data_IF_578419930714
#
_entry.id   IF_578419930714
#
_cell.length_a   1.000
_cell.length_b   1.000
_cell.length_c   1.000
_cell.angle_alpha   90.00
_cell.angle_beta   90.00
_cell.angle_gamma   90.00
#
_symmetry.space_group_name_H-M   'P 1'
#
loop_
_entity.id
_entity.type
_entity.pdbx_description
1 polymer ?
#
# COMPACT_ATOMS: atom_id res chain seq x y z
N UNK A 1 103.59 -5.95 21.83
CA UNK A 1 103.55 -5.03 22.56
C UNK A 1 101.77 -4.11 22.93
N UNK A 2 101.12 -4.81 24.37
CA UNK A 2 100.13 -3.66 25.37
C UNK A 2 98.94 -4.10 23.66
N UNK A 3 97.44 -4.43 24.27
CA UNK A 3 96.64 -4.86 25.66
C UNK A 3 96.05 -4.05 25.63
N UNK A 4 94.90 -3.63 25.65
CA UNK A 4 93.34 -3.26 26.64
C UNK A 4 92.14 -3.84 26.66
N UNK A 5 91.87 -4.54 27.25
CA UNK A 5 90.30 -4.42 27.59
C UNK A 5 89.64 -3.32 27.66
N UNK A 6 88.36 -3.24 27.36
CA UNK A 6 87.28 -3.00 28.66
C UNK A 6 86.20 -3.21 28.17
N UNK A 7 85.48 -4.23 28.76
CA UNK A 7 83.62 -4.40 29.25
C UNK A 7 82.65 -4.06 28.69
N UNK A 8 81.44 -4.64 28.24
CA UNK A 8 80.16 -4.45 29.15
C UNK A 8 78.70 -4.28 27.95
N UNK A 9 78.23 -4.85 27.13
CA UNK A 9 76.68 -5.39 27.93
C UNK A 9 76.02 -5.99 27.51
N UNK A 10 75.26 -7.10 28.13
CA UNK A 10 74.57 -8.04 28.26
C UNK A 10 73.13 -7.43 26.83
N UNK A 11 72.73 -8.23 25.78
CA UNK A 11 70.70 -8.34 25.76
C UNK A 11 70.95 -9.47 25.41
N UNK A 12 69.87 -10.55 24.91
CA UNK A 12 69.32 -12.00 24.14
C UNK A 12 69.10 -11.65 23.37
N UNK A 13 68.51 -12.18 21.97
CA UNK A 13 67.51 -12.89 21.14
C UNK A 13 68.07 -12.53 19.91
N UNK A 14 67.85 -14.13 19.20
CA UNK A 14 66.75 -14.16 18.30
C UNK A 14 67.34 -15.75 17.94
N UNK A 15 66.69 -16.37 18.37
CA UNK A 15 66.06 -17.98 17.60
C UNK A 15 64.65 -18.46 18.11
N UNK A 16 64.17 -18.49 16.94
CA UNK A 16 63.25 -19.50 16.60
C UNK A 16 61.59 -18.91 17.29
N UNK A 17 61.16 -18.14 16.11
CA UNK A 17 60.18 -17.09 15.69
C UNK A 17 59.79 -18.25 14.91
N UNK A 18 59.97 -18.60 13.95
CA UNK A 18 59.55 -19.41 12.56
C UNK A 18 59.19 -20.63 12.76
N UNK A 19 59.82 -21.50 13.89
CA UNK A 19 59.11 -22.78 14.52
C UNK A 19 57.70 -22.92 14.62
N UNK A 20 57.20 -21.84 15.32
CA UNK A 20 55.88 -21.76 16.27
C UNK A 20 54.82 -21.27 15.79
N UNK A 21 55.24 -21.65 14.21
CA UNK A 21 54.03 -20.90 13.06
C UNK A 21 53.43 -22.41 12.08
N UNK A 22 54.22 -23.66 12.46
CA UNK A 22 53.51 -24.99 11.73
C UNK A 22 52.33 -25.41 11.96
N UNK A 23 52.19 -24.87 13.38
CA UNK A 23 50.86 -26.01 13.64
C UNK A 23 49.69 -25.03 14.09
N UNK A 24 49.24 -24.53 12.93
CA UNK A 24 47.60 -23.76 13.38
C UNK A 24 47.02 -23.58 11.62
N UNK A 25 46.05 -24.82 11.56
CA UNK A 25 45.43 -24.97 10.78
C UNK A 25 43.91 -23.96 10.57
N UNK A 26 44.11 -22.82 11.06
CA UNK A 26 43.26 -21.68 10.74
C UNK A 26 44.25 -20.51 9.67
N UNK A 27 44.90 -20.69 9.71
CA UNK A 27 45.05 -19.98 8.42
C UNK A 27 44.65 -20.00 6.52
N UNK A 28 44.09 -21.31 6.61
CA UNK A 28 43.45 -21.74 5.48
C UNK A 28 41.95 -21.26 5.64
N UNK A 29 41.63 -21.06 6.89
CA UNK A 29 39.79 -20.49 6.53
C UNK A 29 40.16 -19.39 6.20
N UNK A 30 40.75 -18.45 6.66
CA UNK A 30 40.75 -16.71 6.66
C UNK A 30 41.29 -16.03 4.99
N UNK A 31 42.10 -17.34 4.58
CA UNK A 31 42.66 -17.07 2.94
C UNK A 31 41.32 -17.55 1.93
N UNK A 32 40.22 -18.49 2.26
CA UNK A 32 39.41 -18.62 0.98
C UNK A 32 38.18 -17.42 1.60
N UNK A 33 38.08 -16.91 2.39
CA UNK A 33 37.58 -15.66 2.85
C UNK A 33 38.01 -14.46 2.35
N UNK A 34 39.06 -13.79 1.99
CA UNK A 34 39.47 -13.18 1.18
C UNK A 34 39.76 -13.10 0.15
N UNK A 35 39.42 -14.26 -0.73
CA UNK A 35 39.88 -14.48 -1.76
C UNK A 35 38.78 -14.35 -2.82
N UNK A 36 37.59 -14.44 -2.06
CA UNK A 36 36.23 -14.51 -2.88
C UNK A 36 35.58 -13.12 -3.35
N UNK A 37 36.20 -12.14 -2.47
CA UNK A 37 35.59 -11.15 -2.66
C UNK A 37 36.21 -9.85 -3.94
N UNK A 38 37.13 -10.32 -4.96
CA UNK A 38 37.54 -10.06 -5.75
C UNK A 38 36.99 -10.36 -7.29
N UNK A 39 35.87 -10.79 -7.49
CA UNK A 39 34.90 -10.68 -8.17
C UNK A 39 33.60 -10.48 -8.34
N UNK A 40 34.27 -9.02 -8.69
CA UNK A 40 32.99 -7.98 -8.55
C UNK A 40 32.06 -7.48 -9.78
N UNK A 41 31.88 -8.75 -10.47
CA UNK A 41 30.44 -8.20 -11.33
C UNK A 41 29.29 -9.62 -12.04
N UNK A 42 30.26 -10.44 -11.62
CA UNK A 42 29.48 -11.93 -12.22
C UNK A 42 28.59 -12.72 -10.95
N UNK A 43 28.78 -11.90 -9.99
CA UNK A 43 28.96 -13.32 -8.47
C UNK A 43 27.41 -12.34 -7.48
N UNK A 44 26.87 -11.14 -8.28
CA UNK A 44 25.64 -10.14 -8.03
C UNK A 44 24.57 -11.29 -8.18
N UNK A 45 24.55 -11.86 -9.59
CA UNK A 45 23.48 -12.83 -9.78
C UNK A 45 23.47 -14.53 -9.09
N UNK A 46 24.37 -14.61 -8.82
CA UNK A 46 24.24 -15.90 -7.63
C UNK A 46 24.03 -15.53 -6.38
N UNK A 47 24.38 -14.43 -5.66
CA UNK A 47 24.00 -13.68 -4.45
C UNK A 47 22.76 -13.47 -4.43
N UNK A 48 22.10 -13.04 -5.12
CA UNK A 48 20.87 -12.58 -5.52
C UNK A 48 19.55 -14.00 -5.42
N UNK A 49 20.13 -14.59 -6.47
CA UNK A 49 19.61 -15.71 -6.61
C UNK A 49 19.63 -17.07 -5.23
N UNK A 50 20.44 -17.04 -4.29
CA UNK A 50 20.53 -17.02 -3.23
C UNK A 50 19.84 -16.77 -2.04
N UNK A 51 19.90 -15.15 -2.11
CA UNK A 51 18.84 -14.31 -1.06
C UNK A 51 17.77 -14.97 -1.52
N UNK A 52 17.03 -15.16 -2.86
CA UNK A 52 15.70 -15.36 -3.38
C UNK A 52 15.31 -16.44 -2.74
N UNK A 53 16.16 -17.54 -3.10
CA UNK A 53 15.85 -18.68 -2.30
C UNK A 53 16.17 -18.90 -0.92
N UNK A 54 16.80 -17.86 -0.30
CA UNK A 54 16.83 -18.13 1.28
C UNK A 54 15.96 -17.27 1.56
N UNK A 55 14.93 -17.24 0.91
CA UNK A 55 13.28 -16.26 0.89
C UNK A 55 13.99 -14.76 1.95
N UNK A 56 15.06 -14.16 1.50
CA UNK A 56 15.42 -12.87 2.57
C UNK A 56 15.46 -11.43 1.32
N UNK A 57 15.24 -12.22 -0.04
CA UNK A 57 14.88 -10.98 -0.97
C UNK A 57 13.61 -11.71 -2.24
N UNK A 58 12.89 -10.95 -2.36
CA UNK A 58 11.46 -11.26 -2.80
C UNK A 58 12.28 -11.07 -4.38
N UNK A 59 11.44 -12.06 -5.19
CA UNK A 59 12.14 -12.40 -6.29
C UNK A 59 11.33 -11.10 -7.30
N UNK A 60 11.82 -10.61 -8.59
CA UNK A 60 11.33 -9.66 -9.14
C UNK A 60 10.05 -10.00 -9.94
N UNK A 61 9.89 -11.55 -9.71
CA UNK A 61 8.12 -11.07 -10.01
C UNK A 61 7.30 -11.20 -8.73
N UNK A 62 8.06 -11.20 -7.56
CA UNK A 62 6.94 -10.96 -6.52
C UNK A 62 6.99 -9.44 -6.37
N UNK A 63 7.74 -8.72 -6.28
CA UNK A 63 8.28 -7.22 -6.37
C UNK A 63 7.25 -6.76 -7.61
N UNK A 64 7.05 -6.95 -9.35
CA UNK A 64 6.04 -6.61 -9.72
C UNK A 64 5.19 -7.11 -9.49
N UNK A 65 4.20 -7.73 -8.76
CA UNK A 65 3.31 -8.34 -8.37
C UNK A 65 2.47 -7.72 -6.91
N UNK A 66 3.46 -7.35 -6.20
CA UNK A 66 3.35 -6.41 -5.43
C UNK A 66 3.11 -4.81 -5.73
N UNK A 67 3.86 -4.68 -6.58
CA UNK A 67 3.68 -3.56 -7.13
C UNK A 67 2.17 -3.29 -7.59
N UNK A 68 1.94 -3.86 -9.02
CA UNK A 68 0.26 -3.54 -9.42
C UNK A 68 -0.67 -3.91 -8.47
N UNK A 69 -0.39 -5.17 -7.14
CA UNK A 69 -1.81 -4.64 -6.02
C UNK A 69 -1.51 -3.04 -5.45
N UNK A 70 -0.43 -2.61 -5.41
CA UNK A 70 -0.17 -1.26 -4.85
C UNK A 70 -0.87 -0.60 -5.60
N UNK A 71 -0.63 -0.10 -6.82
CA UNK A 71 -1.11 0.14 -7.69
C UNK A 71 -2.82 0.28 -8.15
N UNK A 72 -3.21 -1.08 -8.13
CA UNK A 72 -4.53 -1.12 -8.12
C UNK A 72 -5.19 -0.47 -6.46
N UNK A 73 -4.79 -0.60 -5.79
CA UNK A 73 -5.10 -0.11 -4.63
C UNK A 73 -5.36 1.27 -4.06
N UNK A 74 -4.11 1.62 -4.96
CA UNK A 74 -4.39 3.25 -5.06
C UNK A 74 -5.07 4.05 -5.68
N UNK A 75 -5.46 3.28 -7.00
CA UNK A 75 -6.92 3.55 -8.17
C UNK A 75 -7.86 3.67 -7.35
N UNK A 76 -7.85 1.92 -6.84
CA UNK A 76 -9.40 2.21 -6.16
C UNK A 76 -9.48 2.86 -5.46
N UNK A 77 -8.58 3.24 -4.36
CA UNK A 77 -8.95 4.41 -2.78
C UNK A 77 -9.21 5.70 -3.60
N UNK A 78 -8.57 5.58 -4.51
CA UNK A 78 -8.45 7.54 -5.05
C UNK A 78 -9.64 7.61 -5.86
N UNK A 79 -10.25 6.39 -6.56
CA UNK A 79 -11.65 6.15 -7.43
C UNK A 79 -12.90 6.97 -6.52
N UNK A 80 -12.68 5.50 -5.13
CA UNK A 80 -13.76 5.80 -4.05
C UNK A 80 -13.98 6.92 -3.24
N UNK A 81 -12.84 8.03 -3.23
CA UNK A 81 -12.91 8.82 -2.44
C UNK A 81 -13.16 10.18 -3.14
N UNK A 82 -13.03 10.32 -4.41
CA UNK A 82 -12.96 11.30 -5.65
C UNK A 82 -14.64 11.06 -5.54
N UNK A 83 -15.83 9.89 -5.43
CA UNK A 83 -16.51 10.10 -5.85
C UNK A 83 -17.44 10.59 -4.43
N UNK A 84 -16.94 10.15 -3.15
CA UNK A 84 -17.85 10.14 -1.91
C UNK A 84 -17.41 11.85 -2.24
N UNK A 85 -16.47 13.17 -2.34
CA UNK A 85 -16.46 13.66 -2.28
C UNK A 85 -17.12 14.74 -3.09
N UNK A 86 -17.38 14.23 -4.42
CA UNK A 86 -18.27 14.64 -5.07
C UNK A 86 -19.92 14.39 -4.74
N UNK A 87 -20.12 13.35 -4.85
CA UNK A 87 -21.17 13.29 -3.49
C UNK A 87 -21.95 14.09 -2.39
N UNK A 88 -20.53 14.61 -1.51
CA UNK A 88 -20.50 15.59 -0.89
C UNK A 88 -20.98 16.83 -0.77
N UNK A 89 -20.15 17.26 -1.90
CA UNK A 89 -20.69 18.35 -2.46
C UNK A 89 -21.68 18.89 -3.23
N UNK A 90 -22.50 17.98 -4.10
CA UNK A 90 -23.71 17.73 -4.09
C UNK A 90 -25.07 18.34 -3.05
N UNK A 91 -24.69 17.66 -1.78
CA UNK A 91 -25.12 17.57 -0.74
C UNK A 91 -25.38 19.09 -0.58
N UNK A 92 -24.05 19.62 -0.43
CA UNK A 92 -23.54 20.68 0.34
C UNK A 92 -24.33 21.70 -0.60
N UNK A 93 -24.43 21.77 -1.94
CA UNK A 93 -24.93 22.56 -2.89
C UNK A 93 -26.41 22.71 -2.92
N UNK A 94 -27.08 21.23 -2.64
CA UNK A 94 -28.61 20.98 -2.33
C UNK A 94 -29.13 21.86 -1.26
N UNK A 95 -28.30 21.46 -0.17
CA UNK A 95 -28.41 22.08 1.44
C UNK A 95 -28.41 23.62 1.67
N UNK A 96 -27.86 24.23 1.20
CA UNK A 96 -27.24 25.78 1.33
C UNK A 96 -27.68 26.61 -0.30
N UNK A 97 -28.14 27.90 0.10
CA UNK A 97 -28.64 28.57 -1.28
C UNK A 97 -27.68 28.93 -2.19
N UNK A 98 -26.84 27.90 -2.60
CA UNK A 98 -25.83 27.81 -4.39
C UNK A 98 -26.61 28.08 -5.39
N UNK A 99 -26.25 29.53 -5.87
CA UNK A 99 -26.90 29.46 -7.58
C UNK A 99 -26.79 27.98 -8.19
N UNK A 100 -28.14 27.94 -9.27
CA UNK A 100 -28.09 27.36 -9.83
C UNK A 100 -26.90 26.72 -10.76
N UNK A 101 -26.09 28.12 -11.10
CA UNK A 101 -24.93 27.37 -12.06
C UNK A 101 -23.77 26.39 -11.45
N UNK A 102 -23.79 27.47 -9.83
CA UNK A 102 -23.05 26.17 -9.00
C UNK A 102 -23.44 24.37 -8.92
N UNK A 103 -24.48 24.65 -8.67
CA UNK A 103 -25.67 23.56 -8.71
C UNK A 103 -25.19 22.68 -10.27
N UNK A 104 -25.30 22.94 -10.85
CA UNK A 104 -25.17 22.33 -12.61
C UNK A 104 -23.63 21.91 -12.62
N UNK A 105 -22.73 22.86 -12.43
CA UNK A 105 -21.25 22.25 -12.18
C UNK A 105 -21.03 21.19 -11.57
N UNK A 106 -21.39 21.65 -10.17
CA UNK A 106 -20.97 20.02 -9.44
C UNK A 106 -21.79 18.60 -9.49
N UNK A 107 -22.98 19.22 -10.41
CA UNK A 107 -23.80 17.79 -11.32
C UNK A 107 -22.71 17.20 -11.54
N UNK A 108 -22.30 17.95 -12.52
CA UNK A 108 -21.48 17.48 -14.23
C UNK A 108 -20.17 16.70 -13.35
N UNK A 109 -19.60 17.40 -12.42
CA UNK A 109 -18.52 16.73 -12.01
C UNK A 109 -19.09 15.61 -11.28
N UNK A 110 -20.02 15.45 -10.51
CA UNK A 110 -20.11 14.26 -10.31
C UNK A 110 -21.18 13.11 -10.73
N UNK A 111 -20.98 13.33 -11.74
CA UNK A 111 -21.97 11.83 -12.98
C UNK A 111 -20.36 11.39 -13.63
N UNK A 112 -19.38 12.56 -14.14
CA UNK A 112 -17.98 12.04 -14.32
C UNK A 112 -17.36 11.26 -13.39
N UNK A 113 -17.64 11.35 -11.72
CA UNK A 113 -16.97 10.32 -11.26
C UNK A 113 -18.06 9.26 -11.14
N UNK A 114 -19.37 9.06 -11.52
CA UNK A 114 -20.01 8.28 -11.58
C UNK A 114 -19.83 7.28 -12.25
N UNK A 115 -19.74 7.80 -13.60
CA UNK A 115 -19.23 7.19 -14.78
C UNK A 115 -17.42 6.20 -14.46
N UNK A 116 -16.63 6.80 -14.63
CA UNK A 116 -15.58 6.38 -13.82
C UNK A 116 -15.49 5.42 -13.02
N UNK A 117 -16.56 5.51 -12.04
CA UNK A 117 -16.86 4.71 -11.39
C UNK A 117 -16.91 2.84 -11.77
N UNK A 118 -18.22 2.83 -12.73
CA UNK A 118 -19.08 2.46 -13.73
C UNK A 118 -17.84 1.71 -14.24
N UNK A 119 -16.99 2.32 -15.04
CA UNK A 119 -16.25 1.92 -16.49
C UNK A 119 -15.00 0.95 -15.33
N UNK A 120 -14.32 1.11 -14.10
CA UNK A 120 -14.24 0.41 -13.51
C UNK A 120 -14.69 -0.59 -12.88
N UNK A 121 -15.74 -0.53 -12.34
CA UNK A 121 -16.21 -1.32 -11.90
C UNK A 121 -15.92 -2.89 -11.81
N UNK A 122 -15.75 -3.70 -12.70
CA UNK A 122 -15.87 -4.77 -13.22
C UNK A 122 -13.66 -5.42 -12.74
N UNK A 123 -13.23 -4.19 -13.00
CA UNK A 123 -11.93 -3.92 -12.71
C UNK A 123 -11.69 -4.44 -11.36
N UNK A 124 -12.12 -3.11 -10.54
CA UNK A 124 -12.43 -3.22 -9.48
C UNK A 124 -12.41 -4.80 -8.53
N UNK A 125 -13.73 -4.98 -9.31
CA UNK A 125 -14.24 -6.37 -8.57
C UNK A 125 -13.37 -7.78 -8.68
N UNK A 126 -12.93 -7.36 -9.92
CA UNK A 126 -11.79 -9.34 -10.45
C UNK A 126 -10.26 -8.36 -9.43
N UNK A 127 -9.77 -7.45 -9.72
CA UNK A 127 -8.86 -7.04 -8.77
C UNK A 127 -8.76 -7.24 -7.36
N UNK A 128 -10.18 -6.72 -6.56
CA UNK A 128 -9.90 -7.15 -5.28
C UNK A 128 -10.24 -8.66 -5.15
N UNK A 129 -10.80 -9.46 -5.98
CA UNK A 129 -11.00 -10.90 -5.90
C UNK A 129 -9.14 -11.71 -6.11
N UNK A 130 -8.64 -11.27 -6.82
CA UNK A 130 -7.49 -11.57 -7.15
C UNK A 130 -6.00 -11.17 -6.11
N UNK A 131 -6.31 -10.07 -5.37
CA UNK A 131 -4.97 -9.85 -4.61
C UNK A 131 -5.81 -9.59 -2.76
N UNK A 132 -6.78 -9.73 -2.72
CA UNK A 132 -7.75 -9.44 -1.29
C UNK A 132 -8.96 -10.52 -0.60
N UNK A 133 -8.51 -11.94 -0.72
CA UNK A 133 -9.55 -12.71 -0.48
C UNK A 133 -10.84 -11.78 0.33
N UNK A 134 -12.17 -12.42 -0.41
CA UNK A 134 -13.21 -12.25 0.32
C UNK A 134 -13.73 -10.44 0.12
N UNK A 135 -12.83 -10.03 -0.34
CA UNK A 135 -13.07 -8.16 -0.34
C UNK A 135 -13.95 -7.96 -1.62
N UNK A 136 -14.15 -8.66 -2.96
CA UNK A 136 -14.59 -8.31 -3.51
C UNK A 136 -16.20 -8.63 -3.37
N UNK A 137 -16.34 -9.47 -2.76
CA UNK A 137 -17.62 -10.06 -1.91
C UNK A 137 -18.31 -9.07 -1.15
N UNK A 138 -17.57 -8.19 -0.37
CA UNK A 138 -18.02 -7.22 1.03
C UNK A 138 -17.93 -6.38 0.31
N UNK A 139 -17.36 -5.86 -1.06
CA UNK A 139 -17.42 -4.77 -2.39
C UNK A 139 -18.79 -4.77 -2.89
N UNK A 140 -18.90 -5.52 -3.66
CA UNK A 140 -20.63 -6.24 -4.17
C UNK A 140 -21.60 -6.00 -2.87
N UNK A 141 -21.27 -6.71 -1.84
CA UNK A 141 -22.10 -6.46 -1.35
C UNK A 141 -23.02 -5.76 -0.51
N UNK A 142 -22.02 -4.51 -0.06
CA UNK A 142 -22.05 -3.44 1.18
C UNK A 142 -21.79 -1.87 0.90
N UNK A 143 -20.15 -2.24 0.01
CA UNK A 143 -20.15 -0.55 -0.55
C UNK A 143 -20.59 -0.33 -2.26
N UNK A 144 -20.72 -1.22 -3.13
CA UNK A 144 -21.08 -0.74 -4.15
C UNK A 144 -22.97 -0.52 -4.31
N UNK A 145 -23.98 -1.29 -3.04
CA UNK A 145 -25.02 -0.74 -3.30
C UNK A 145 -25.09 0.51 -2.10
N UNK A 146 -24.40 0.35 -1.45
CA UNK A 146 -25.15 1.80 -0.54
C UNK A 146 -24.29 3.13 -1.43
N UNK A 147 -23.46 3.47 -2.54
CA UNK A 147 -23.13 3.84 -3.58
C UNK A 147 -24.13 4.37 -4.48
N UNK A 148 -24.69 3.51 -5.13
CA UNK A 148 -26.01 3.22 -5.87
C UNK A 148 -27.44 3.81 -5.04
N UNK A 149 -27.61 3.34 -3.89
CA UNK A 149 -28.64 3.66 -3.11
C UNK A 149 -28.93 5.53 -2.90
N UNK A 150 -27.31 5.76 -2.72
CA UNK A 150 -27.39 7.30 -2.31
C UNK A 150 -27.27 8.19 -3.90
N UNK A 151 -26.97 7.55 -5.00
CA UNK A 151 -27.36 8.07 -5.86
C UNK A 151 -28.74 8.33 -6.57
N UNK A 152 -29.49 7.13 -6.56
CA UNK A 152 -30.59 7.15 -6.81
C UNK A 152 -31.63 8.34 -5.92
N UNK A 153 -31.31 8.46 -4.72
CA UNK A 153 -31.66 9.85 -3.88
C UNK A 153 -31.20 11.23 -4.43
N UNK A 154 -30.16 11.34 -5.00
CA UNK A 154 -29.61 12.33 -5.29
C UNK A 154 -30.80 12.80 -6.77
N UNK A 155 -30.43 11.57 -7.58
CA UNK A 155 -31.19 11.49 -8.65
C UNK A 155 -32.42 12.60 -8.72
N UNK A 156 -33.53 11.98 -7.55
CA UNK A 156 -34.65 12.44 -6.87
C UNK A 156 -34.79 13.60 -7.04
N UNK A 157 -33.65 14.01 -5.88
CA UNK A 157 -33.33 15.02 -5.66
C UNK A 157 -33.66 16.22 -6.94
N UNK A 158 -32.55 16.10 -7.46
CA UNK A 158 -31.89 16.86 -9.09
C UNK A 158 -33.18 16.86 -9.81
N UNK A 159 -34.21 15.68 -9.93
CA UNK A 159 -35.31 15.58 -10.88
C UNK A 159 -36.36 15.43 -9.89
N UNK A 160 -36.82 16.53 -9.01
CA UNK A 160 -38.75 16.15 -8.51
C UNK A 160 -39.60 15.71 -9.14
N UNK A 161 -39.52 15.96 -10.55
CA UNK A 161 -40.45 15.34 -11.33
C UNK A 161 -40.37 13.91 -12.26
N UNK A 162 -39.32 13.09 -11.59
CA UNK A 162 -39.01 11.93 -12.08
C UNK A 162 -39.70 10.77 -10.71
N UNK A 163 -39.63 9.65 -11.34
CA UNK A 163 -40.45 9.08 -10.94
C UNK A 163 -39.35 7.55 -9.89
N UNK A 164 -38.29 8.19 -9.85
CA UNK A 164 -37.08 7.36 -9.21
C UNK A 164 -37.62 7.95 -7.76
N UNK A 165 -37.33 6.61 -6.94
CA UNK A 165 -37.83 5.96 -5.70
C UNK A 165 -36.27 5.91 -4.90
N UNK A 166 -36.29 7.29 -3.62
CA UNK A 166 -35.10 7.27 -2.62
C UNK A 166 -35.50 6.51 -1.56
N UNK A 167 -34.91 5.61 -1.53
CA UNK A 167 -34.84 4.17 -0.18
C UNK A 167 -34.37 4.61 0.85
N UNK A 168 -33.60 5.67 0.96
CA UNK A 168 -33.45 6.23 2.43
C UNK A 168 -34.65 6.90 3.13
N UNK A 169 -35.21 7.89 2.54
CA UNK A 169 -36.28 8.62 3.07
C UNK A 169 -37.28 8.69 2.13
N UNK A 170 -38.55 8.62 2.24
CA UNK A 170 -39.76 9.20 1.28
C UNK A 170 -39.45 10.34 1.16
N UNK A 171 -39.27 11.54 1.90
CA UNK A 171 -39.00 12.60 1.80
C UNK A 171 -37.89 12.86 1.07
N UNK A 172 -36.77 11.82 1.17
CA UNK A 172 -35.84 12.30 0.32
C UNK A 172 -34.66 13.55 1.00
N UNK A 173 -34.90 13.37 2.77
CA UNK A 173 -34.44 14.47 2.74
C UNK A 173 -33.03 14.34 3.26
N UNK A 174 -32.42 15.64 2.83
CA UNK A 174 -30.76 16.19 3.27
C UNK A 174 -30.23 15.38 3.94
N UNK A 175 -30.61 15.48 5.25
CA UNK A 175 -29.99 14.85 6.63
C UNK A 175 -30.04 13.35 6.34
N UNK A 176 -31.34 12.32 5.81
CA UNK A 176 -30.71 10.90 5.81
C UNK A 176 -29.87 10.75 4.79
N UNK A 177 -29.58 11.87 3.82
CA UNK A 177 -28.37 11.43 2.98
C UNK A 177 -26.84 11.67 3.02
N UNK A 178 -27.09 12.80 4.11
CA UNK A 178 -25.46 12.97 5.16
C UNK A 178 -25.25 11.61 6.03
N UNK A 179 -26.57 11.24 6.77
CA UNK A 179 -26.11 10.17 7.28
C UNK A 179 -25.61 8.84 6.60
N UNK A 180 -26.53 8.37 5.49
CA UNK A 180 -25.77 7.46 4.32
C UNK A 180 -24.57 7.82 3.86
N UNK A 181 -23.76 8.80 3.60
CA UNK A 181 -22.90 9.33 2.88
C UNK A 181 -21.59 8.92 4.12
N UNK A 182 -22.03 9.59 5.27
CA UNK A 182 -20.77 9.40 6.78
C UNK A 182 -21.05 7.49 6.88
N UNK A 183 -22.03 7.12 6.75
CA UNK A 183 -22.35 5.54 7.12
C UNK A 183 -21.06 4.30 5.85
N UNK A 184 -21.17 5.74 4.47
CA UNK A 184 -20.26 4.48 3.34
C UNK A 184 -18.83 5.25 3.73
N UNK A 185 -18.62 6.17 4.31
CA UNK A 185 -17.22 7.11 4.13
C UNK A 185 -16.68 5.97 5.59
N UNK A 186 -17.28 5.56 6.23
CA UNK A 186 -17.09 4.96 7.86
C UNK A 186 -16.94 3.25 6.58
N UNK A 187 -17.57 3.02 6.31
CA UNK A 187 -17.44 1.41 5.48
C UNK A 187 -16.40 1.19 4.66
N UNK A 188 -16.21 2.48 3.91
CA UNK A 188 -15.02 2.66 2.50
C UNK A 188 -13.73 2.76 3.31
N UNK A 189 -13.43 3.41 4.51
CA UNK A 189 -12.50 3.46 5.51
C UNK A 189 -12.11 1.69 5.88
N UNK A 190 -13.20 1.35 6.81
CA UNK A 190 -12.94 -0.18 7.37
C UNK A 190 -12.32 -1.38 6.02
N UNK A 191 -13.04 -0.76 5.26
CA UNK A 191 -12.83 -1.59 3.38
C UNK A 191 -11.05 -1.69 3.15
N UNK A 192 -10.73 -0.26 3.17
CA UNK A 192 -9.50 -0.01 3.20
C UNK A 192 -8.85 -0.23 3.73
N UNK A 193 -8.54 -0.43 5.16
CA UNK A 193 -8.08 -0.47 6.10
C UNK A 193 -7.82 -2.17 6.21
N UNK A 194 -8.66 -3.18 6.31
CA UNK A 194 -8.63 -4.39 6.49
C UNK A 194 -9.19 -4.21 7.89
N UNK A 195 -9.83 -3.57 8.32
CA UNK A 195 -10.85 -3.58 9.66
C UNK A 195 -12.33 -4.24 9.72
N UNK A 196 -12.34 -5.32 10.45
CA UNK A 196 -13.23 -6.19 10.70
C UNK A 196 -14.72 -5.39 11.21
N UNK A 197 -15.84 -5.51 10.73
CA UNK A 197 -17.20 -4.84 11.34
C UNK A 197 -17.25 -4.88 12.13
N UNK A 198 -16.75 -5.55 13.34
CA UNK A 198 -16.63 -5.72 14.97
C UNK A 198 -15.60 -4.29 15.40
N UNK A 199 -14.50 -4.40 14.82
CA UNK A 199 -13.81 -3.12 15.27
C UNK A 199 -14.58 -1.85 14.58
N UNK A 200 -15.42 -1.84 14.07
CA UNK A 200 -15.86 -0.66 13.23
C UNK A 200 -16.74 -0.21 14.03
N UNK A 201 -17.01 -1.00 15.48
CA UNK A 201 -17.91 0.00 16.72
C UNK A 201 -17.14 0.83 17.49
N UNK A 202 -16.22 1.47 17.12
CA UNK A 202 -15.05 2.12 17.52
C UNK A 202 -15.30 3.40 17.52
N UNK A 203 -16.87 3.82 18.11
CA UNK A 203 -17.24 5.21 17.96
C UNK A 203 -16.03 6.19 17.89
N UNK A 204 -16.54 7.31 16.93
CA UNK A 204 -15.80 8.42 17.11
C UNK A 204 -17.37 9.66 17.74
#
# INVERSE_FOLDING_TARGET
MAGRNVLRARKPKATNFVERVRGSTLILAFGALAGALTVSASTTDSVDKLLVWAGLKKNALQLAEDDKRGEFSRALTRLAWKRLFWTRRVILTEKYSYDQSEKDKTWDAYLTTVDAWNENLMINIVGLNRYYLGKGEVFEGSIQPKFGTIHYCLERIRHPSSNIECKLSPDSSIGSLETAVDELNFSLYGFVCGLSDEDQRCSL
#
